data_IF_504955886077
#
_entry.id   IF_504955886077
#
_cell.length_a   1.000
_cell.length_b   1.000
_cell.length_c   1.000
_cell.angle_alpha   90.00
_cell.angle_beta   90.00
_cell.angle_gamma   90.00
#
_symmetry.space_group_name_H-M   'P 1'
#
loop_
_entity.id
_entity.type
_entity.pdbx_description
1 polymer ?
#
# COMPACT_ATOMS: atom_id res chain seq x y z
N UNK A 1 -15.02 3.73 22.96
CA UNK A 1 -14.07 2.58 22.98
C UNK A 1 -13.27 3.48 22.29
N UNK A 2 -12.09 3.91 22.81
CA UNK A 2 -11.08 5.20 22.56
C UNK A 2 -10.32 5.02 21.32
N UNK A 3 -10.41 6.05 20.42
CA UNK A 3 -9.17 6.06 18.74
C UNK A 3 -8.36 5.47 19.37
N UNK A 4 -7.67 5.50 20.55
CA UNK A 4 -6.13 4.94 21.27
C UNK A 4 -5.83 3.63 21.15
N UNK A 5 -7.26 2.30 21.15
CA UNK A 5 -6.46 0.97 21.40
C UNK A 5 -5.96 0.56 20.24
N UNK A 6 -6.69 0.65 18.74
CA UNK A 6 -6.53 -0.15 17.74
C UNK A 6 -5.15 0.62 17.17
N UNK A 7 -5.01 2.00 17.05
CA UNK A 7 -3.65 2.66 16.87
C UNK A 7 -2.40 2.39 17.68
N UNK A 8 -2.72 1.68 19.04
CA UNK A 8 -1.60 1.56 19.58
C UNK A 8 -1.15 -0.06 19.62
N UNK A 9 -1.86 -0.84 19.10
CA UNK A 9 -1.38 -2.39 18.56
C UNK A 9 -1.12 -1.93 16.89
N UNK A 10 -1.12 -1.16 16.70
CA UNK A 10 -0.64 -0.80 14.98
C UNK A 10 1.10 -0.52 15.46
N UNK A 11 1.14 0.72 16.06
CA UNK A 11 2.39 1.46 16.65
C UNK A 11 3.24 0.22 17.63
N UNK A 12 2.80 -0.24 18.36
CA UNK A 12 3.32 -1.62 18.92
C UNK A 12 4.23 -2.58 18.36
N UNK A 13 3.77 -2.74 17.16
CA UNK A 13 3.61 -3.88 16.16
C UNK A 13 4.46 -3.20 14.73
N UNK A 14 4.62 -2.11 14.44
CA UNK A 14 5.79 -1.45 13.90
C UNK A 14 6.76 -1.07 13.98
N UNK A 15 7.01 -0.46 15.45
CA UNK A 15 8.33 -0.49 15.93
C UNK A 15 8.75 -1.57 16.68
N UNK A 16 8.72 -2.53 16.39
CA UNK A 16 9.35 -3.60 16.60
C UNK A 16 10.40 -3.94 15.26
N UNK A 17 10.22 -3.35 14.32
CA UNK A 17 10.40 -3.95 12.68
C UNK A 17 11.08 -2.39 12.22
N UNK A 18 11.31 -1.65 13.03
CA UNK A 18 11.82 0.27 12.24
C UNK A 18 13.52 0.16 11.81
N UNK A 19 13.86 -1.26 11.54
CA UNK A 19 15.19 -1.59 11.08
C UNK A 19 15.26 -1.45 8.94
N UNK A 20 16.63 -1.53 8.69
CA UNK A 20 16.68 -0.87 7.15
C UNK A 20 16.09 -2.56 6.22
N UNK A 21 16.32 -3.76 7.04
CA UNK A 21 15.92 -5.06 6.26
C UNK A 21 14.55 -5.17 6.07
N UNK A 22 13.62 -4.28 6.60
CA UNK A 22 12.56 -4.44 6.63
C UNK A 22 11.47 -3.49 5.89
N UNK A 23 10.84 -3.96 4.28
CA UNK A 23 9.76 -3.11 3.91
C UNK A 23 8.22 -3.62 4.64
N UNK A 24 8.05 -1.75 4.98
CA UNK A 24 6.53 -2.04 5.24
C UNK A 24 5.57 -1.29 4.81
N UNK A 25 4.21 -1.69 4.64
CA UNK A 25 3.53 -0.95 3.68
C UNK A 25 1.87 -1.38 3.66
N UNK A 26 1.36 -0.68 3.59
CA UNK A 26 -0.37 -0.64 3.50
C UNK A 26 -0.91 -0.61 2.22
N UNK A 27 -1.68 -1.69 2.17
CA UNK A 27 -2.61 -1.91 0.93
C UNK A 27 -4.01 -1.48 1.10
N UNK A 28 -4.24 -1.30 0.35
CA UNK A 28 -6.12 -0.77 0.45
C UNK A 28 -6.75 -1.84 -0.45
N UNK A 29 -7.93 -2.19 0.32
CA UNK A 29 -8.44 -3.71 -0.39
C UNK A 29 -10.12 -3.59 0.39
N UNK A 30 -10.50 -5.06 0.60
CA UNK A 30 -11.38 -5.33 1.32
C UNK A 30 -11.39 -6.86 1.56
N UNK A 31 -11.78 -6.78 3.34
CA UNK A 31 -11.76 -8.28 3.80
C UNK A 31 -13.48 -8.99 3.25
N UNK A 32 -13.15 -9.80 2.47
CA UNK A 32 -14.18 -11.12 1.97
C UNK A 32 -14.33 -12.21 2.91
N UNK A 33 -15.59 -12.69 2.88
CA UNK A 33 -16.03 -13.89 3.41
C UNK A 33 -15.89 -14.75 1.77
N UNK A 34 -15.29 -15.64 2.12
CA UNK A 34 -14.95 -16.54 0.94
C UNK A 34 -16.42 -17.34 0.47
N UNK A 35 -17.35 -17.41 0.97
CA UNK A 35 -18.56 -18.33 0.61
C UNK A 35 -19.47 -17.36 0.09
N UNK A 36 -19.57 -15.98 0.82
CA UNK A 36 -20.49 -15.03 0.33
C UNK A 36 -19.91 -14.21 -0.55
N UNK A 37 -18.93 -14.69 -0.92
CA UNK A 37 -17.86 -13.48 -1.66
C UNK A 37 -18.53 -12.00 -1.37
N UNK A 38 -18.77 -11.68 -0.22
CA UNK A 38 -19.17 -10.34 0.42
C UNK A 38 -18.04 -9.95 1.28
N UNK A 39 -18.16 -8.30 1.30
CA UNK A 39 -17.22 -7.75 2.66
C UNK A 39 -17.96 -8.47 3.74
N UNK A 40 -16.60 -8.41 4.46
CA UNK A 40 -16.89 -8.72 5.98
C UNK A 40 -18.28 -7.86 6.21
N UNK A 41 -18.67 -8.15 7.87
CA UNK A 41 -19.81 -7.37 8.38
C UNK A 41 -19.32 -7.81 9.63
N UNK A 42 -19.00 -6.66 9.90
CA UNK A 42 -18.52 -7.17 11.91
C UNK A 42 -20.20 -6.08 12.87
N UNK A 43 -20.56 -6.34 13.61
CA UNK A 43 -21.11 -5.56 14.65
C UNK A 43 -19.91 -4.63 15.48
N UNK A 44 -19.15 -4.10 14.88
CA UNK A 44 -18.33 -2.85 15.47
C UNK A 44 -18.69 -1.80 14.87
N UNK A 45 -18.70 -0.37 15.38
CA UNK A 45 -18.11 0.99 15.49
C UNK A 45 -17.12 1.11 15.11
N UNK A 46 -15.78 0.55 15.62
CA UNK A 46 -14.36 0.97 15.73
C UNK A 46 -13.67 0.30 14.91
N UNK A 47 -12.64 0.63 14.21
CA UNK A 47 -10.93 -0.56 13.22
C UNK A 47 -11.60 -1.25 14.48
N UNK A 48 -11.36 -2.53 13.58
CA UNK A 48 -10.65 -3.65 14.25
C UNK A 48 -9.34 -4.50 13.56
N UNK A 49 -8.39 -4.33 14.47
CA UNK A 49 -7.35 -5.28 14.04
C UNK A 49 -6.74 -6.89 14.22
N UNK A 50 -7.00 -7.23 13.29
CA UNK A 50 -6.96 -8.53 12.89
C UNK A 50 -4.91 -9.06 12.27
N UNK A 51 -4.70 -9.60 13.96
CA UNK A 51 -3.41 -10.53 13.66
C UNK A 51 -3.26 -11.57 12.32
N UNK A 52 -3.97 -12.37 12.52
CA UNK A 52 -4.65 -13.24 11.45
C UNK A 52 -6.37 -13.64 11.20
N UNK A 53 -6.70 -13.34 9.76
CA UNK A 53 -8.47 -13.49 9.63
C UNK A 53 -8.81 -14.72 10.30
N UNK A 54 -9.72 -14.96 10.25
CA UNK A 54 -10.53 -16.35 10.39
C UNK A 54 -10.51 -16.75 9.26
N UNK A 55 -10.36 -17.88 9.13
CA UNK A 55 -10.31 -19.22 8.05
C UNK A 55 -11.11 -18.70 6.48
N UNK A 56 -12.49 -18.39 7.08
CA UNK A 56 -13.69 -18.14 6.24
C UNK A 56 -13.61 -16.80 5.35
N UNK A 57 -12.53 -16.09 5.55
CA UNK A 57 -12.06 -14.74 5.17
C UNK A 57 -10.90 -14.69 4.57
N UNK A 58 -10.73 -13.60 3.79
CA UNK A 58 -9.42 -13.41 3.26
C UNK A 58 -9.34 -12.19 3.01
N UNK A 59 -8.25 -10.95 2.90
CA UNK A 59 -8.14 -9.77 2.42
C UNK A 59 -7.69 -10.21 0.41
N UNK A 60 -8.51 -8.81 0.01
CA UNK A 60 -8.29 -9.05 -1.43
C UNK A 60 -8.05 -7.59 -1.83
N UNK A 61 -6.38 -7.62 -2.98
CA UNK A 61 -6.08 -5.89 -2.43
C UNK A 61 -7.02 -5.53 -3.80
N UNK A 62 -7.00 -4.04 -3.73
CA UNK A 62 -7.14 -3.30 -5.20
C UNK A 62 -8.55 -2.74 -4.64
N UNK A 63 -8.87 -1.71 -5.38
CA UNK A 63 -9.98 -0.85 -5.44
C UNK A 63 -10.88 -0.48 -6.89
N UNK A 64 -12.05 0.14 -6.41
CA UNK A 64 -12.58 0.46 -7.92
C UNK A 64 -12.19 1.47 -8.88
N UNK A 65 -12.32 1.04 -10.14
CA UNK A 65 -11.87 2.00 -10.90
C UNK A 65 -11.76 3.00 -10.95
N UNK A 66 -12.97 3.49 -10.52
CA UNK A 66 -13.46 5.67 -10.56
C UNK A 66 -12.84 5.70 -8.89
N UNK A 67 -12.85 4.63 -7.89
CA UNK A 67 -11.97 5.57 -6.61
C UNK A 67 -10.25 5.85 -7.05
N UNK A 68 -9.63 4.73 -7.84
CA UNK A 68 -8.72 4.80 -8.08
C UNK A 68 -8.14 5.74 -8.47
N UNK A 69 -8.85 6.35 -9.73
CA UNK A 69 -8.77 7.30 -10.96
C UNK A 69 -9.30 8.72 -9.95
N UNK A 70 -9.89 8.70 -9.05
CA UNK A 70 -9.87 9.93 -8.00
C UNK A 70 -9.12 10.31 -7.24
N UNK A 71 -9.07 9.41 -6.25
CA UNK A 71 -7.50 9.29 -5.85
C UNK A 71 -6.09 9.88 -6.27
N UNK A 72 -5.95 9.40 -7.07
CA UNK A 72 -4.86 9.21 -7.92
C UNK A 72 -4.29 10.92 -8.43
N UNK A 73 -5.54 11.29 -8.94
CA UNK A 73 -5.91 12.80 -9.31
C UNK A 73 -5.85 13.45 -8.49
N UNK A 74 -6.43 13.30 -7.36
CA UNK A 74 -6.07 13.90 -5.75
C UNK A 74 -4.58 14.77 -5.59
N UNK A 75 -4.23 12.96 -5.39
CA UNK A 75 -2.49 13.40 -5.77
C UNK A 75 -1.85 14.01 -6.49
N UNK A 76 -2.09 14.02 -7.47
CA UNK A 76 -1.67 14.35 -8.95
C UNK A 76 -2.03 16.49 -8.85
N UNK A 77 -3.21 16.60 -8.27
CA UNK A 77 -3.32 18.40 -8.19
C UNK A 77 -3.01 18.69 -7.14
N UNK A 78 -2.33 17.90 -5.67
CA UNK A 78 -1.64 18.42 -4.38
C UNK A 78 -0.22 18.65 -5.26
N UNK A 79 0.47 18.10 -6.02
CA UNK A 79 1.41 18.12 -6.30
C UNK A 79 1.84 19.27 -7.12
N UNK A 80 1.03 19.89 -7.66
CA UNK A 80 0.69 21.32 -8.96
C UNK A 80 0.81 22.56 -7.70
N UNK A 81 0.29 22.45 -6.73
CA UNK A 81 0.15 23.19 -5.80
C UNK A 81 1.12 24.32 -5.14
N UNK A 82 2.45 24.19 -5.64
CA UNK A 82 3.30 24.94 -5.10
C UNK A 82 4.53 25.22 -6.62
N UNK A 83 4.51 26.73 -7.21
CA UNK A 83 5.16 27.38 -6.51
C UNK A 83 5.02 28.66 -7.30
N UNK A 84 3.50 29.39 -6.75
CA UNK A 84 4.32 30.98 -6.85
C UNK A 84 4.69 31.63 -6.13
N UNK A 85 5.60 32.55 -6.57
CA UNK A 85 6.76 32.94 -5.62
C UNK A 85 6.52 34.64 -4.82
N UNK A 86 5.41 35.35 -5.52
CA UNK A 86 5.45 36.55 -5.57
C UNK A 86 4.07 36.80 -4.59
N UNK A 87 4.00 36.06 -3.40
CA UNK A 87 2.99 36.87 -2.31
C UNK A 87 3.72 36.43 -1.14
N UNK A 88 4.52 36.91 -0.94
CA UNK A 88 4.69 37.02 0.47
C UNK A 88 4.04 38.26 1.34
N UNK A 89 2.97 38.34 1.75
CA UNK A 89 2.17 39.23 2.66
C UNK A 89 1.67 38.55 4.05
N UNK A 90 2.62 38.52 5.43
CA UNK A 90 2.06 38.62 6.15
C UNK A 90 1.11 38.56 7.07
N UNK A 91 0.84 37.23 7.41
CA UNK A 91 -0.04 37.01 8.57
C UNK A 91 0.26 35.70 9.27
N UNK A 92 0.99 35.80 10.33
CA UNK A 92 1.36 33.94 11.20
C UNK A 92 0.34 33.39 11.41
N UNK A 93 -0.72 32.78 10.80
CA UNK A 93 -1.40 31.06 10.96
C UNK A 93 -0.37 30.35 11.20
N UNK A 94 0.44 29.65 11.96
CA UNK A 94 1.10 28.48 11.63
C UNK A 94 0.40 27.11 11.43
N UNK A 95 0.30 27.63 10.47
CA UNK A 95 -0.31 26.24 9.40
C UNK A 95 0.65 24.98 8.87
N UNK A 96 0.47 23.97 9.32
CA UNK A 96 1.26 22.61 9.55
C UNK A 96 2.36 23.17 8.19
N UNK A 97 3.66 22.63 8.39
CA UNK A 97 4.20 22.74 6.79
C UNK A 97 4.15 21.61 5.72
N UNK A 98 2.86 21.90 4.85
CA UNK A 98 2.58 21.00 4.12
C UNK A 98 3.21 19.80 3.69
N UNK A 99 2.87 18.81 3.79
CA UNK A 99 3.75 17.28 3.23
C UNK A 99 3.29 17.65 1.69
N UNK A 100 4.49 17.40 1.07
CA UNK A 100 4.69 18.30 -0.81
C UNK A 100 4.60 16.64 -1.24
N UNK A 101 3.38 16.11 -1.73
CA UNK A 101 3.84 15.00 -2.54
C UNK A 101 4.33 15.18 -3.84
N UNK A 102 5.36 14.63 -4.73
CA UNK A 102 5.74 14.50 -5.69
C UNK A 102 5.37 13.14 -6.21
N UNK A 103 5.57 13.19 -7.91
CA UNK A 103 5.47 12.56 -9.21
C UNK A 103 6.83 11.94 -8.82
N UNK A 104 7.19 10.87 -8.46
CA UNK A 104 8.48 10.16 -8.73
C UNK A 104 8.97 9.31 -9.61
N UNK A 105 8.06 8.45 -9.93
CA UNK A 105 8.20 7.70 -11.70
C UNK A 105 7.24 7.10 -12.18
N UNK A 106 7.19 6.74 -13.43
CA UNK A 106 6.23 5.85 -14.51
C UNK A 106 6.76 4.46 -14.20
N UNK A 107 6.28 2.95 -14.05
CA UNK A 107 7.05 1.90 -14.30
C UNK A 107 6.40 1.15 -15.02
N UNK A 108 6.45 0.34 -16.28
CA UNK A 108 5.90 -0.90 -17.01
C UNK A 108 6.93 -1.83 -16.90
N UNK A 109 6.28 -2.76 -15.75
CA UNK A 109 6.64 -4.07 -15.30
C UNK A 109 5.80 -5.49 -15.07
N UNK A 110 6.83 -6.38 -15.53
CA UNK A 110 6.81 -7.51 -15.08
C UNK A 110 6.89 -8.58 -14.07
N UNK A 111 6.17 -9.35 -13.17
CA UNK A 111 6.99 -10.39 -12.43
C UNK A 111 6.36 -11.77 -12.80
N UNK A 112 7.08 -12.72 -13.14
CA UNK A 112 6.79 -14.14 -13.44
C UNK A 112 7.02 -14.67 -12.01
N UNK A 113 5.89 -15.07 -11.50
CA UNK A 113 5.99 -15.94 -10.49
C UNK A 113 5.81 -17.52 -10.22
N UNK A 114 6.95 -18.08 -9.65
CA UNK A 114 7.57 -19.43 -9.68
C UNK A 114 6.93 -20.26 -8.19
N UNK A 115 6.86 -21.97 -8.68
CA UNK A 115 6.27 -22.57 -7.50
C UNK A 115 7.51 -22.56 -6.45
N UNK A 116 8.83 -22.24 -6.49
CA UNK A 116 9.83 -22.31 -5.41
C UNK A 116 9.19 -20.63 -4.69
N UNK A 117 8.41 -20.07 -5.03
CA UNK A 117 7.92 -18.85 -4.24
C UNK A 117 8.59 -17.58 -4.70
N UNK A 118 9.84 -17.98 -5.33
CA UNK A 118 10.19 -17.03 -6.05
C UNK A 118 9.90 -15.88 -7.23
N UNK A 119 9.76 -14.64 -7.18
CA UNK A 119 9.59 -14.01 -8.23
C UNK A 119 10.78 -13.13 -9.09
N UNK A 120 10.56 -13.20 -10.69
CA UNK A 120 11.54 -12.61 -11.27
C UNK A 120 10.72 -11.15 -11.96
N UNK A 121 11.26 -10.56 -11.81
CA UNK A 121 10.98 -9.00 -12.16
C UNK A 121 11.82 -8.64 -13.63
N UNK A 122 10.68 -7.61 -14.77
CA UNK A 122 11.18 -7.83 -16.02
C UNK A 122 10.43 -6.39 -16.29
N UNK A 123 11.49 -5.52 -16.55
CA UNK A 123 11.11 -4.03 -17.16
C UNK A 123 11.46 -3.81 -18.47
N UNK A 124 10.52 -3.73 -19.32
CA UNK A 124 10.97 -3.49 -20.81
C UNK A 124 11.12 -4.42 -21.47
N UNK A 125 10.75 -5.92 -20.78
CA UNK A 125 11.33 -7.26 -21.43
C UNK A 125 12.35 -7.46 -21.20
N UNK A 126 13.07 -6.98 -20.48
CA UNK A 126 14.67 -6.81 -19.54
C UNK A 126 14.71 -7.83 -18.22
N UNK A 127 15.19 -8.74 -18.23
CA UNK A 127 15.55 -9.05 -16.90
C UNK A 127 16.30 -8.09 -15.54
N UNK A 128 15.57 -7.80 -14.74
CA UNK A 128 16.42 -6.99 -14.03
C UNK A 128 17.00 -8.08 -12.42
N UNK A 129 16.16 -8.54 -11.88
CA UNK A 129 16.32 -9.26 -10.68
C UNK A 129 15.25 -10.86 -10.49
N UNK A 130 15.31 -11.63 -9.52
CA UNK A 130 14.98 -12.41 -8.81
C UNK A 130 15.22 -11.96 -7.89
N UNK A 131 13.90 -12.37 -6.96
CA UNK A 131 13.74 -12.19 -5.73
C UNK A 131 12.86 -13.17 -4.87
N UNK A 132 12.94 -13.05 -3.32
CA UNK A 132 12.06 -13.76 -2.65
C UNK A 132 11.49 -12.85 -1.93
N UNK A 133 10.71 -12.31 -1.47
CA UNK A 133 9.57 -11.50 -0.14
C UNK A 133 9.21 -12.73 0.41
N UNK A 134 9.62 -12.55 1.79
CA UNK A 134 8.95 -13.35 2.83
C UNK A 134 8.31 -12.43 4.15
N UNK A 135 7.30 -12.65 3.93
CA UNK A 135 6.38 -12.17 4.93
C UNK A 135 6.74 -12.43 6.41
N UNK A 136 6.96 -11.37 7.15
CA UNK A 136 6.89 -11.99 8.88
C UNK A 136 5.94 -11.15 9.38
N UNK A 137 5.18 -10.20 9.28
CA UNK A 137 4.09 -9.81 9.99
C UNK A 137 2.51 -9.49 8.76
N UNK A 138 1.53 -9.58 9.19
CA UNK A 138 0.46 -9.05 8.50
C UNK A 138 -0.73 -8.90 9.41
N UNK A 139 -0.85 -7.39 9.40
CA UNK A 139 -2.26 -6.96 10.16
C UNK A 139 -3.31 -6.62 8.99
N UNK A 140 -4.63 -7.32 9.62
CA UNK A 140 -5.92 -6.76 8.87
C UNK A 140 -6.63 -6.52 9.34
N UNK A 141 -6.66 -4.58 8.95
CA UNK A 141 -7.76 -4.08 9.40
C UNK A 141 -8.90 -3.87 9.27
N UNK A 142 -10.13 -4.25 9.99
CA UNK A 142 -11.46 -3.59 8.96
C UNK A 142 -11.62 -2.92 9.61
N UNK A 143 -12.53 -1.92 8.58
CA UNK A 143 -12.69 -0.21 8.82
C UNK A 143 -14.44 0.09 8.54
N UNK A 144 -15.17 -0.07 9.69
CA UNK A 144 -16.25 0.27 9.35
C UNK A 144 -17.20 0.83 8.70
N UNK A 145 -15.98 2.33 9.02
CA UNK A 145 -17.10 3.83 8.59
C UNK A 145 -16.01 3.88 7.43
N UNK A 146 -15.19 3.20 6.54
CA UNK A 146 -14.77 3.27 5.21
C UNK A 146 -15.28 2.15 3.89
N UNK A 147 -14.78 2.73 2.94
CA UNK A 147 -15.48 1.76 1.59
C UNK A 147 -14.34 0.49 1.65
N UNK A 148 -13.21 0.52 2.27
CA UNK A 148 -11.92 -0.27 1.79
C UNK A 148 -11.72 -0.17 3.50
N UNK A 149 -11.05 -1.78 3.73
CA UNK A 149 -10.12 -2.19 4.49
C UNK A 149 -8.90 -2.17 4.02
N UNK A 150 -7.83 -2.25 5.38
CA UNK A 150 -6.54 -2.00 4.84
C UNK A 150 -5.53 -3.31 5.49
N UNK A 151 -4.91 -3.69 4.67
CA UNK A 151 -3.82 -4.65 5.01
C UNK A 151 -2.16 -3.99 5.76
N UNK A 152 -2.06 -4.65 6.48
CA UNK A 152 -0.23 -3.60 6.64
C UNK A 152 0.63 -5.02 6.95
N UNK A 153 1.34 -4.95 6.11
CA UNK A 153 2.54 -6.64 6.02
C UNK A 153 4.05 -5.94 6.27
N UNK A 154 4.30 -6.17 6.56
CA UNK A 154 6.26 -6.39 7.08
C UNK A 154 6.55 -7.32 6.74
N UNK A 155 7.89 -6.99 5.98
CA UNK A 155 8.50 -8.48 5.05
C UNK A 155 10.11 -7.94 4.95
N UNK A 156 10.08 -8.92 4.43
CA UNK A 156 11.73 -8.89 4.15
C UNK A 156 11.76 -9.42 2.58
N UNK A 157 12.89 -8.47 1.63
CA UNK A 157 13.13 -8.75 0.43
C UNK A 157 14.98 -9.46 0.29
N UNK A 158 14.87 -10.46 -0.30
CA UNK A 158 15.97 -11.30 -0.78
C UNK A 158 16.31 -11.03 -2.49
N UNK A 159 17.08 -10.31 -2.52
CA UNK A 159 17.20 -9.89 -4.33
C UNK A 159 18.73 -10.74 -4.49
N UNK A 160 18.47 -11.34 -5.54
CA UNK A 160 19.56 -12.22 -6.58
C UNK A 160 19.76 -11.54 -8.02
N UNK A 161 20.74 -11.19 -8.03
CA UNK A 161 21.64 -10.52 -9.30
C UNK A 161 21.40 -11.11 -10.31
N UNK A 162 21.83 -12.81 -10.02
CA UNK A 162 22.28 -13.55 -10.89
C UNK A 162 21.54 -14.85 -11.50
N UNK A 163 20.44 -15.08 -10.33
CA UNK A 163 20.21 -16.83 -10.58
C UNK A 163 19.45 -17.39 -11.34
N UNK A 164 19.36 -17.92 -12.83
CA UNK A 164 18.30 -18.54 -12.77
C UNK A 164 17.81 -19.35 -12.55
N UNK A 165 16.85 -19.66 -12.18
CA UNK A 165 15.56 -20.47 -11.65
C UNK A 165 15.30 -21.48 -12.58
N UNK A 166 15.61 -22.85 -12.16
CA UNK A 166 14.55 -23.62 -13.37
C UNK A 166 13.56 -23.98 -12.60
N UNK A 167 12.89 -23.48 -11.49
CA UNK A 167 11.25 -23.43 -11.11
C UNK A 167 10.23 -23.51 -12.40
N UNK A 168 9.64 -23.73 -12.65
CA UNK A 168 8.51 -23.58 -13.54
C UNK A 168 7.77 -22.31 -13.12
N UNK A 169 7.36 -21.48 -13.80
CA UNK A 169 6.28 -20.45 -14.02
C UNK A 169 5.11 -20.44 -13.59
N UNK A 170 4.39 -20.31 -12.49
CA UNK A 170 2.98 -19.96 -12.22
C UNK A 170 1.78 -19.63 -13.15
N UNK A 171 2.37 -18.10 -13.05
CA UNK A 171 1.58 -17.05 -13.33
C UNK A 171 2.77 -15.96 -13.66
N UNK A 172 2.07 -15.22 -14.23
CA UNK A 172 2.59 -13.55 -14.78
C UNK A 172 1.94 -12.61 -14.15
N UNK A 173 2.42 -11.46 -13.66
CA UNK A 173 1.27 -10.05 -13.47
C UNK A 173 2.28 -9.06 -14.22
N UNK A 174 1.36 -8.40 -15.17
CA UNK A 174 1.54 -7.24 -15.52
C UNK A 174 1.20 -6.24 -15.10
N UNK A 175 2.59 -5.20 -15.09
CA UNK A 175 1.93 -3.61 -13.87
C UNK A 175 2.42 -2.83 -14.28
N UNK A 176 1.75 -1.75 -14.27
CA UNK A 176 1.41 -0.67 -14.60
C UNK A 176 1.08 0.43 -13.74
N UNK A 177 2.29 1.18 -13.13
CA UNK A 177 2.79 1.69 -11.89
C UNK A 177 3.07 3.22 -12.09
N UNK A 178 2.23 4.03 -11.18
CA UNK A 178 2.46 5.18 -10.97
C UNK A 178 3.38 5.42 -9.42
N UNK A 179 4.07 6.05 -9.19
CA UNK A 179 4.58 6.05 -8.01
C UNK A 179 5.28 7.74 -8.20
N UNK A 180 4.03 8.34 -6.54
CA UNK A 180 4.45 9.37 -5.79
C UNK A 180 4.66 9.34 -4.65
N UNK A 181 6.16 10.30 -4.01
CA UNK A 181 6.44 10.63 -2.96
C UNK A 181 5.95 11.61 -2.12
N UNK A 182 6.38 11.05 -1.02
CA UNK A 182 6.28 12.39 0.03
C UNK A 182 7.84 12.05 0.49
N UNK A 183 8.27 12.96 1.82
CA UNK A 183 9.40 12.51 2.35
C UNK A 183 9.58 11.23 3.00
N UNK A 184 8.67 10.73 2.86
CA UNK A 184 8.37 9.53 3.95
C UNK A 184 7.58 8.25 3.44
N UNK A 185 7.13 8.44 2.37
CA UNK A 185 6.45 7.72 2.28
C UNK A 185 6.03 7.68 0.25
N UNK A 186 6.00 6.23 -0.27
CA UNK A 186 6.14 6.21 -1.51
C UNK A 186 4.30 5.65 -1.75
N UNK A 187 3.72 6.08 -2.30
CA UNK A 187 2.43 6.20 -3.09
C UNK A 187 2.30 5.19 -4.11
N UNK A 188 1.88 4.10 -4.20
CA UNK A 188 2.19 3.14 -6.08
C UNK A 188 0.31 3.10 -6.31
N UNK A 189 0.46 3.38 -7.31
CA UNK A 189 -0.65 3.37 -8.20
C UNK A 189 -0.89 2.51 -9.34
N UNK A 190 -1.20 1.12 -8.98
CA UNK A 190 -0.74 0.00 -9.79
C UNK A 190 -1.85 -0.79 -10.33
N UNK A 191 -2.29 -0.78 -12.16
CA UNK A 191 -3.03 -1.28 -12.51
C UNK A 191 -2.31 -2.94 -12.43
N UNK A 192 -2.61 -3.65 -12.18
CA UNK A 192 -2.10 -5.40 -12.63
C UNK A 192 -3.19 -6.05 -13.67
N UNK A 193 -2.66 -6.68 -14.31
CA UNK A 193 -3.35 -7.52 -14.70
C UNK A 193 -2.60 -8.99 -14.85
N UNK A 194 -3.74 -10.02 -15.20
CA UNK A 194 -3.40 -10.90 -14.29
C UNK A 194 -4.72 -12.29 -15.03
N UNK A 195 -4.14 -13.60 -15.89
CA UNK A 195 -5.21 -13.88 -16.59
C UNK A 195 -6.51 -13.15 -17.02
N UNK A 196 -6.47 -11.92 -17.64
CA UNK A 196 -7.70 -11.22 -18.15
C UNK A 196 -8.12 -10.52 -17.19
N UNK A 197 -7.59 -10.44 -16.12
CA UNK A 197 -8.67 -10.09 -14.67
C UNK A 197 -7.56 -8.75 -14.21
N UNK A 198 -7.91 -7.55 -14.21
CA UNK A 198 -7.79 -6.27 -13.81
C UNK A 198 -7.80 -5.52 -12.42
N UNK A 199 -7.02 -5.21 -12.03
CA UNK A 199 -6.67 -5.13 -10.56
C UNK A 199 -6.56 -3.37 -10.55
N UNK A 200 -6.82 -2.78 -9.60
CA UNK A 200 -6.31 -1.08 -9.12
C UNK A 200 -5.84 -1.10 -7.92
N UNK A 201 -4.16 -1.69 -7.78
CA UNK A 201 -4.32 -1.72 -6.54
C UNK A 201 -3.51 -0.05 -5.95
N UNK A 202 -3.18 0.25 -4.72
CA UNK A 202 -3.16 1.24 -3.87
C UNK A 202 -2.40 0.96 -2.90
N UNK A 203 -0.81 1.15 -2.78
CA UNK A 203 -0.02 0.71 -1.86
C UNK A 203 1.05 1.96 -1.23
N UNK A 204 1.05 1.96 0.06
CA UNK A 204 1.76 3.31 0.69
C UNK A 204 2.82 2.18 1.31
N UNK A 205 4.17 2.28 0.95
CA UNK A 205 5.42 2.02 1.66
C UNK A 205 6.16 2.88 2.43
N UNK A 206 6.40 2.61 2.96
CA UNK A 206 7.84 3.25 4.10
C UNK A 206 8.98 3.46 3.43
N UNK A 207 9.55 4.81 2.61
CA UNK A 207 10.81 4.84 2.39
C UNK A 207 11.66 4.78 3.16
N UNK A 208 11.27 6.22 4.24
CA UNK A 208 12.57 6.79 5.17
C UNK A 208 12.09 6.11 6.52
N UNK A 209 13.26 5.30 7.04
CA UNK A 209 12.89 4.89 8.56
C UNK A 209 12.97 5.78 9.39
N UNK A 210 13.00 6.90 9.39
CA UNK A 210 12.84 8.02 10.67
C UNK A 210 11.25 8.52 10.23
N UNK A 211 10.54 7.67 9.55
CA UNK A 211 8.81 8.12 9.59
C UNK A 211 8.52 7.93 11.37
N UNK A 212 7.35 9.03 11.30
CA UNK A 212 6.30 8.42 12.71
C UNK A 212 5.46 7.84 12.14
N UNK A 213 5.41 6.30 12.87
CA UNK A 213 4.09 5.74 12.98
C UNK A 213 2.71 6.29 12.79
N UNK A 214 2.61 7.31 13.38
CA UNK A 214 1.07 8.11 13.30
C UNK A 214 1.16 8.49 12.36
N UNK A 215 2.14 8.80 11.75
CA UNK A 215 1.28 9.46 10.12
C UNK A 215 1.61 8.65 8.71
N UNK A 216 1.89 7.44 9.16
CA UNK A 216 1.64 6.16 8.43
C UNK A 216 0.26 6.00 8.49
N UNK A 217 0.01 6.03 9.46
CA UNK A 217 -1.10 5.35 9.97
C UNK A 217 -2.29 6.96 9.36
N UNK A 218 -2.05 7.66 9.65
CA UNK A 218 -3.16 9.07 9.21
C UNK A 218 -2.67 8.59 7.82
N UNK A 219 -1.33 8.56 6.94
CA UNK A 219 -1.86 8.60 5.33
C UNK A 219 -2.44 8.00 4.99
N UNK A 220 -2.66 6.35 5.35
CA UNK A 220 -3.57 5.23 4.73
C UNK A 220 -4.86 5.69 5.10
N UNK A 221 -5.24 6.08 6.82
CA UNK A 221 -6.74 6.83 6.84
C UNK A 221 -7.49 7.85 5.52
N UNK A 222 -6.34 8.83 5.26
CA UNK A 222 -6.50 9.94 4.45
C UNK A 222 -7.00 9.07 2.87
N UNK A 223 -6.22 7.84 2.68
CA UNK A 223 -5.82 7.87 1.27
C UNK A 223 -6.79 6.67 1.00
N UNK A 224 -8.10 6.33 2.10
CA UNK A 224 -8.99 5.51 2.19
C UNK A 224 -10.39 6.54 1.93
N UNK A 225 -11.41 5.84 1.37
CA UNK A 225 -12.82 6.71 1.28
C UNK A 225 -13.55 6.24 2.08
N UNK A 226 -14.23 7.27 2.49
CA UNK A 226 -15.70 7.40 3.99
C UNK A 226 -16.73 6.81 3.20
N UNK A 227 -17.34 6.02 3.94
CA UNK A 227 -18.65 5.58 3.45
C UNK A 227 -19.46 6.80 3.64
N UNK A 228 -20.20 7.26 2.69
CA UNK A 228 -20.81 8.81 2.89
C UNK A 228 -22.80 7.88 2.71
#
# INVERSE_FOLDING_TARGET
MDKFEWFSVIKSSLLKYSSIKYEIEARIGRIYNKETESRMKLLSLVPVVFSKLPSQHSFVPGVDLWDFKSLKKDLTNSSFKKVDKDTISSSSTKLDKDFTIIFKEHIEDSFKYLRNGNRIRFINNEYRFCEKKCKIQVLDLYLPDYKYDVRISIMTEEKQMQRHTQSPVEFVRHRDRDTFTDKWFNYDFTVVRKNKEVTYEIEIEVEDLNYKVEEFITTFTKMNILNN
#
